data_IF_677932051368
#
_entry.id   IF_677932051368
#
_cell.length_a   1.000
_cell.length_b   1.000
_cell.length_c   1.000
_cell.angle_alpha   90.00
_cell.angle_beta   90.00
_cell.angle_gamma   90.00
#
_symmetry.space_group_name_H-M   'P 1'
#
loop_
_entity.id
_entity.type
_entity.pdbx_description
1 polymer ?
#
# COMPACT_ATOMS: atom_id res chain seq x y z
N UNK A 1 6.94 -29.37 -76.11
CA UNK A 1 6.00 -29.82 -74.80
C UNK A 1 5.44 -28.21 -74.02
N UNK A 2 4.79 -27.35 -74.01
CA UNK A 2 3.42 -27.32 -73.65
C UNK A 2 3.25 -27.83 -72.32
N UNK A 3 2.26 -27.47 -71.48
CA UNK A 3 1.69 -26.14 -71.43
C UNK A 3 1.44 -25.74 -69.84
N UNK A 4 1.05 -24.20 -69.65
CA UNK A 4 1.09 -23.51 -68.68
C UNK A 4 0.80 -24.04 -66.71
N UNK A 5 0.36 -23.38 -66.07
CA UNK A 5 -0.25 -23.24 -65.14
C UNK A 5 0.38 -21.73 -64.06
N UNK A 6 0.14 -20.87 -65.04
CA UNK A 6 -0.16 -19.51 -64.52
C UNK A 6 -1.23 -19.03 -64.32
N UNK A 7 -2.16 -18.75 -62.85
CA UNK A 7 -3.38 -17.63 -63.02
C UNK A 7 -3.92 -17.60 -61.38
N UNK A 8 -3.72 -16.28 -60.89
CA UNK A 8 -4.60 -15.73 -60.77
C UNK A 8 -4.82 -15.92 -59.08
N UNK A 9 -4.50 -15.08 -58.16
CA UNK A 9 -4.88 -13.31 -57.70
C UNK A 9 -6.64 -13.74 -57.52
N UNK A 10 -6.56 -14.06 -56.04
CA UNK A 10 -7.72 -13.62 -55.23
C UNK A 10 -7.46 -12.65 -54.38
N UNK A 11 -7.75 -11.14 -55.24
CA UNK A 11 -7.64 -9.77 -54.53
C UNK A 11 -8.88 -9.91 -54.40
N UNK A 12 -9.53 -8.99 -53.30
CA UNK A 12 -10.80 -8.88 -53.01
C UNK A 12 -12.21 -9.63 -51.80
N UNK A 13 -11.71 -8.70 -50.85
CA UNK A 13 -13.17 -8.52 -49.80
C UNK A 13 -13.28 -9.20 -48.91
N UNK A 14 -12.47 -8.95 -47.46
CA UNK A 14 -13.12 -8.25 -46.85
C UNK A 14 -12.77 -7.67 -45.70
N UNK A 15 -12.34 -6.09 -45.82
CA UNK A 15 -12.48 -4.83 -44.79
C UNK A 15 -13.02 -5.53 -43.87
N UNK A 16 -12.18 -4.16 -43.10
CA UNK A 16 -12.23 -3.97 -41.51
C UNK A 16 -13.71 -3.84 -41.01
N UNK A 17 -13.22 -5.02 -39.14
CA UNK A 17 -14.01 -4.68 -38.35
C UNK A 17 -13.28 -4.70 -37.18
N UNK A 18 -12.70 -3.18 -37.04
CA UNK A 18 -11.98 -2.49 -36.07
C UNK A 18 -13.00 -2.41 -34.92
N UNK A 19 -13.96 -3.24 -34.13
CA UNK A 19 -14.77 -3.20 -33.18
C UNK A 19 -14.29 -2.05 -32.02
N UNK A 20 -13.73 -1.33 -32.43
CA UNK A 20 -14.11 0.60 -31.23
C UNK A 20 -15.20 0.27 -30.35
N UNK A 21 -15.43 -0.59 -29.38
CA UNK A 21 -16.62 -0.25 -28.18
C UNK A 21 -16.27 0.99 -27.52
N UNK A 22 -16.78 1.91 -28.20
CA UNK A 22 -17.07 3.13 -27.40
C UNK A 22 -18.10 3.12 -26.57
N UNK A 23 -18.20 2.81 -25.73
CA UNK A 23 -19.82 3.15 -24.76
C UNK A 23 -19.54 5.37 -24.35
N UNK A 24 -20.42 5.56 -25.12
CA UNK A 24 -20.96 6.81 -25.01
C UNK A 24 -22.50 6.45 -24.72
N UNK A 25 -23.09 6.72 -22.95
CA UNK A 25 -24.30 6.88 -22.90
C UNK A 25 -24.69 8.31 -22.26
N UNK A 26 -25.90 8.97 -22.95
CA UNK A 26 -25.78 10.41 -22.82
C UNK A 26 -26.10 10.83 -21.40
N UNK A 27 -25.48 12.36 -21.27
CA UNK A 27 -25.95 13.43 -20.74
C UNK A 27 -27.53 13.19 -20.46
N UNK A 28 -28.57 13.53 -19.61
CA UNK A 28 -29.86 14.63 -19.68
C UNK A 28 -29.51 15.35 -18.14
N UNK A 29 -29.86 16.78 -19.10
CA UNK A 29 -29.65 17.51 -17.92
C UNK A 29 -31.17 17.91 -17.29
N UNK A 30 -31.18 17.75 -16.18
CA UNK A 30 -32.51 18.42 -15.34
C UNK A 30 -32.23 18.84 -13.81
N UNK A 31 -32.51 20.21 -13.51
CA UNK A 31 -32.47 21.31 -12.61
C UNK A 31 -32.07 21.43 -11.30
N UNK A 32 -31.30 22.00 -10.88
CA UNK A 32 -31.60 22.84 -9.75
C UNK A 32 -32.86 22.59 -8.51
N UNK A 33 -32.33 21.74 -7.67
CA UNK A 33 -32.96 22.89 -6.17
C UNK A 33 -31.83 22.44 -4.54
N UNK A 34 -32.02 23.77 -4.73
CA UNK A 34 -30.90 24.08 -3.07
C UNK A 34 -31.75 23.17 -2.45
N UNK A 35 -31.60 23.14 -1.01
CA UNK A 35 -31.71 23.48 0.25
C UNK A 35 -30.49 22.51 1.14
N UNK A 36 -29.73 23.14 1.93
CA UNK A 36 -29.54 22.62 3.52
C UNK A 36 -27.88 22.19 3.35
N UNK A 37 -26.51 22.66 3.72
CA UNK A 37 -26.32 22.74 5.07
C UNK A 37 -26.39 21.51 5.95
N UNK A 38 -25.08 20.57 6.01
CA UNK A 38 -23.75 21.56 6.91
C UNK A 38 -22.78 21.52 6.47
N UNK A 39 -21.50 22.21 6.00
CA UNK A 39 -20.25 22.81 6.33
C UNK A 39 -19.96 22.23 7.83
N UNK A 40 -19.52 21.40 8.51
CA UNK A 40 -18.73 21.35 9.61
C UNK A 40 -17.52 21.71 9.48
N UNK A 41 -17.44 22.93 9.33
CA UNK A 41 -15.87 23.29 9.34
C UNK A 41 -15.42 23.06 11.06
N UNK A 42 -14.35 22.06 10.88
CA UNK A 42 -13.51 21.70 12.08
C UNK A 42 -12.51 23.06 12.07
N UNK A 43 -12.64 24.33 12.69
CA UNK A 43 -12.17 25.03 13.11
C UNK A 43 -11.66 24.72 14.03
N UNK A 44 -9.91 24.62 13.61
CA UNK A 44 -8.82 24.51 15.08
C UNK A 44 -8.64 26.01 15.49
N UNK A 45 -9.25 26.31 16.35
CA UNK A 45 -8.75 27.27 16.99
C UNK A 45 -7.47 26.91 18.24
N UNK A 46 -6.06 27.16 17.66
CA UNK A 46 -4.93 26.63 18.93
C UNK A 46 -4.67 27.93 18.86
N UNK A 47 -5.13 28.94 19.86
CA UNK A 47 -4.56 30.06 20.60
C UNK A 47 -4.96 29.58 22.01
N UNK A 48 -5.01 28.64 22.86
CA UNK A 48 -4.48 28.90 24.42
C UNK A 48 -3.12 28.99 24.91
N UNK A 49 -2.60 30.01 25.59
CA UNK A 49 -2.14 30.49 26.11
C UNK A 49 -2.23 29.91 27.34
N UNK A 50 -1.13 28.81 27.44
CA UNK A 50 -1.28 27.73 29.18
C UNK A 50 -0.56 28.50 29.98
N UNK A 51 -1.33 28.99 31.20
CA UNK A 51 -1.10 29.49 32.45
C UNK A 51 -1.05 28.35 33.19
N UNK A 52 0.51 28.24 33.25
CA UNK A 52 1.05 27.33 34.32
C UNK A 52 1.04 28.10 35.83
N UNK A 53 0.17 28.94 36.54
CA UNK A 53 0.72 29.54 37.51
C UNK A 53 -0.53 28.72 38.53
N UNK A 54 -0.88 27.76 38.19
CA UNK A 54 -2.66 26.77 39.67
C UNK A 54 -1.75 25.51 39.89
N UNK A 55 -0.31 25.15 39.62
CA UNK A 55 0.15 23.80 40.17
C UNK A 55 0.73 24.08 42.04
N UNK A 56 -0.57 23.84 42.26
CA UNK A 56 -0.69 24.26 44.04
C UNK A 56 -0.14 23.16 44.61
N UNK A 57 1.06 23.01 45.56
CA UNK A 57 2.16 22.28 46.35
C UNK A 57 1.11 21.11 46.97
N UNK A 58 1.48 19.90 46.74
CA UNK A 58 1.16 18.66 47.57
C UNK A 58 2.46 17.38 47.97
N UNK A 59 2.58 18.13 49.17
CA UNK A 59 3.39 17.26 49.89
C UNK A 59 4.60 16.39 49.79
N UNK A 60 5.45 16.17 50.45
CA UNK A 60 6.77 15.47 50.73
C UNK A 60 6.33 13.71 51.28
N UNK A 61 6.25 12.82 50.47
CA UNK A 61 6.44 11.35 50.92
C UNK A 61 7.09 10.70 49.77
N UNK A 62 8.23 10.89 50.18
CA UNK A 62 9.55 9.38 50.63
C UNK A 62 9.31 8.31 49.83
N UNK A 63 9.52 7.92 48.34
CA UNK A 63 9.73 7.05 47.88
C UNK A 63 11.02 6.73 47.19
N UNK A 64 11.76 6.02 47.19
CA UNK A 64 13.01 5.47 47.14
C UNK A 64 13.14 6.03 45.12
N UNK A 65 14.17 6.41 44.82
CA UNK A 65 14.20 7.28 43.40
C UNK A 65 15.18 6.04 43.06
N UNK A 66 14.55 4.87 42.48
CA UNK A 66 15.18 4.07 41.34
C UNK A 66 14.90 4.91 40.07
N UNK A 67 15.82 5.72 39.92
CA UNK A 67 15.74 6.76 38.46
C UNK A 67 16.31 5.99 38.09
N UNK A 68 15.45 5.18 37.02
CA UNK A 68 15.30 4.37 35.66
C UNK A 68 16.37 5.92 35.06
N UNK A 69 17.49 6.43 34.75
CA UNK A 69 17.84 6.71 33.66
C UNK A 69 17.14 6.39 32.58
N UNK A 70 16.08 6.79 31.65
CA UNK A 70 16.15 6.84 30.48
C UNK A 70 16.76 7.04 29.30
N UNK A 71 17.71 5.91 29.19
CA UNK A 71 18.89 5.27 28.67
C UNK A 71 18.36 6.25 27.38
N UNK A 72 18.75 7.58 27.04
CA UNK A 72 18.17 7.95 25.09
C UNK A 72 19.10 7.34 24.51
N UNK A 73 20.32 6.68 24.83
CA UNK A 73 21.19 5.71 23.68
C UNK A 73 20.30 4.74 22.98
N UNK A 74 19.37 4.22 23.39
CA UNK A 74 18.53 3.25 22.97
C UNK A 74 17.55 3.65 21.51
N UNK A 75 17.01 5.12 21.94
CA UNK A 75 16.72 6.00 21.02
C UNK A 75 16.80 6.51 19.59
N UNK A 76 17.79 5.64 19.46
CA UNK A 76 18.50 5.51 18.07
C UNK A 76 18.10 4.33 17.21
N UNK A 77 17.40 3.97 17.29
CA UNK A 77 16.94 2.63 16.28
C UNK A 77 16.22 3.43 15.31
N UNK A 78 16.87 2.58 14.20
CA UNK A 78 16.46 3.44 12.71
C UNK A 78 14.95 2.98 12.32
N UNK A 79 13.81 4.27 12.03
CA UNK A 79 12.85 3.51 11.75
C UNK A 79 12.52 3.36 10.61
N UNK A 80 11.99 1.90 10.44
CA UNK A 80 12.03 1.32 9.07
C UNK A 80 10.46 0.74 8.65
N UNK A 81 10.25 0.53 7.52
CA UNK A 81 8.76 0.88 6.66
C UNK A 81 8.56 -0.57 6.30
N UNK A 82 7.70 -0.93 5.71
CA UNK A 82 7.92 -2.30 4.51
C UNK A 82 6.44 -2.10 4.26
N UNK A 83 6.53 -2.25 2.71
CA UNK A 83 5.50 -2.34 1.72
C UNK A 83 4.81 -3.62 1.94
N UNK A 84 3.66 -3.69 1.74
CA UNK A 84 2.57 -4.91 1.97
C UNK A 84 1.15 -4.80 1.79
N UNK A 85 0.71 -5.86 1.77
CA UNK A 85 -0.40 -6.28 1.29
C UNK A 85 -1.70 -6.95 2.70
N UNK A 86 -2.79 -6.66 2.51
CA UNK A 86 -3.49 -6.79 3.34
C UNK A 86 -4.15 -8.30 2.94
N UNK A 87 -4.19 -9.28 3.98
CA UNK A 87 -4.52 -10.55 3.55
C UNK A 87 -5.38 -10.86 4.65
N UNK A 88 -6.35 -12.38 4.68
CA UNK A 88 -7.14 -12.74 5.32
C UNK A 88 -6.52 -13.24 6.44
N UNK A 89 -4.91 -13.30 6.54
CA UNK A 89 -4.64 -13.30 7.89
C UNK A 89 -3.91 -12.32 8.82
N UNK A 90 -4.28 -10.99 7.84
CA UNK A 90 -3.49 -9.86 8.04
C UNK A 90 -2.11 -9.35 7.02
N UNK A 91 -1.77 -8.38 7.74
CA UNK A 91 -0.53 -7.20 6.40
C UNK A 91 0.30 -8.00 6.88
N UNK A 92 1.14 -8.59 5.48
CA UNK A 92 1.82 -9.15 4.78
C UNK A 92 3.05 -8.58 4.20
N UNK A 93 4.33 -8.40 4.10
CA UNK A 93 5.39 -8.05 3.46
C UNK A 93 5.49 -8.48 1.82
N UNK A 94 5.30 -7.13 1.02
CA UNK A 94 5.22 -8.06 -0.42
C UNK A 94 7.42 -7.79 -0.19
N UNK A 95 7.76 -8.64 -0.59
CA UNK A 95 9.07 -9.06 -0.84
C UNK A 95 9.90 -9.67 0.06
N UNK A 96 11.45 -9.21 0.70
CA UNK A 96 11.96 -9.31 2.08
C UNK A 96 12.85 -8.12 2.08
N UNK A 97 11.99 -7.08 1.96
CA UNK A 97 12.82 -5.85 1.83
C UNK A 97 12.11 -4.56 2.97
N UNK A 98 12.92 -3.99 3.27
CA UNK A 98 12.49 -2.74 4.51
C UNK A 98 12.92 -1.86 4.17
N UNK A 99 12.41 -0.44 4.05
CA UNK A 99 13.12 0.81 3.95
C UNK A 99 13.21 1.57 5.30
N UNK A 100 14.52 2.09 5.86
CA UNK A 100 14.74 2.65 6.91
C UNK A 100 15.18 3.73 6.47
N UNK A 101 15.18 4.62 7.13
CA UNK A 101 14.87 6.54 7.15
C UNK A 101 16.66 6.87 6.86
N UNK A 102 17.39 6.27 7.77
CA UNK A 102 19.04 6.09 8.06
C UNK A 102 19.78 5.54 7.38
N UNK A 103 19.33 4.28 6.94
CA UNK A 103 20.10 3.31 6.56
C UNK A 103 19.77 2.80 5.56
N UNK A 104 18.76 3.33 4.71
CA UNK A 104 17.86 2.97 2.98
C UNK A 104 17.32 1.25 3.27
N UNK A 105 17.33 0.80 2.11
CA UNK A 105 17.14 -0.38 1.48
C UNK A 105 17.68 -1.75 2.90
N UNK A 106 17.04 -2.61 3.74
CA UNK A 106 17.40 -3.37 3.79
C UNK A 106 17.02 -4.66 3.90
N UNK A 107 16.98 -5.97 4.13
CA UNK A 107 16.75 -7.46 4.09
C UNK A 107 15.70 -7.59 5.24
N UNK A 108 14.73 -8.09 5.49
CA UNK A 108 13.83 -9.19 6.63
C UNK A 108 14.61 -9.88 6.83
N UNK A 109 14.34 -10.26 7.95
CA UNK A 109 14.81 -11.42 8.70
C UNK A 109 14.86 -12.72 7.80
N UNK A 110 15.59 -13.83 7.68
CA UNK A 110 15.03 -14.86 7.29
C UNK A 110 13.91 -15.69 7.94
N UNK A 111 13.38 -16.82 7.12
CA UNK A 111 11.99 -17.14 7.90
C UNK A 111 10.35 -15.78 8.57
N UNK A 112 11.02 -14.86 7.76
CA UNK A 112 9.37 -14.12 7.85
C UNK A 112 8.58 -14.24 6.44
N UNK A 113 7.57 -14.87 7.13
CA UNK A 113 6.63 -14.89 5.73
C UNK A 113 6.23 -13.53 5.14
N UNK A 114 6.15 -13.76 3.66
CA UNK A 114 6.40 -12.67 2.54
C UNK A 114 5.19 -13.01 1.31
N UNK A 115 4.91 -12.52 0.67
CA UNK A 115 4.25 -12.55 -0.25
C UNK A 115 5.16 -12.02 -1.71
N UNK A 116 5.35 -13.48 -2.62
CA UNK A 116 6.11 -13.45 -3.60
C UNK A 116 5.85 -12.48 -4.77
N UNK A 117 5.96 -11.50 -4.59
CA UNK A 117 5.66 -10.27 -5.64
C UNK A 117 6.35 -9.30 -5.62
N UNK A 118 6.66 -8.12 -6.58
CA UNK A 118 7.87 -7.64 -7.07
C UNK A 118 7.16 -6.23 -6.61
N UNK A 119 7.95 -5.05 -5.78
CA UNK A 119 7.52 -4.08 -5.61
C UNK A 119 6.59 -2.97 -7.11
N UNK A 120 7.91 -3.17 -7.77
CA UNK A 120 6.72 -2.70 -9.30
C UNK A 120 5.21 -3.51 -10.16
N UNK A 121 4.83 -4.51 -9.66
CA UNK A 121 3.73 -5.28 -9.35
C UNK A 121 2.71 -4.91 -8.62
N UNK A 122 3.21 -4.52 -7.61
CA UNK A 122 2.26 -3.98 -6.51
C UNK A 122 1.97 -2.55 -6.65
N UNK A 123 2.99 -1.42 -7.30
CA UNK A 123 2.63 -0.49 -7.37
C UNK A 123 1.67 -0.21 -8.48
N UNK A 124 1.65 -1.08 -9.37
CA UNK A 124 1.37 -1.06 -10.86
C UNK A 124 -0.28 -1.70 -10.65
N UNK A 125 -0.57 -1.85 -9.40
CA UNK A 125 -1.92 -2.68 -9.11
C UNK A 125 -2.71 -1.64 -8.54
N UNK A 126 -4.26 -1.78 -9.21
CA UNK A 126 -5.06 -0.87 -8.51
C UNK A 126 -5.64 -1.36 -7.26
N UNK A 127 -5.67 0.15 -6.37
CA UNK A 127 -6.14 0.12 -5.08
C UNK A 127 -7.60 -1.18 -4.96
N UNK A 128 -7.90 -0.93 -3.50
CA UNK A 128 -8.99 -1.44 -3.26
C UNK A 128 -9.24 -3.16 -4.33
N UNK A 129 -8.37 -3.50 -5.26
CA UNK A 129 -8.76 -4.73 -6.03
C UNK A 129 -8.26 -6.16 -4.83
N UNK A 130 -8.95 -6.50 -4.91
CA UNK A 130 -8.48 -8.50 -4.72
C UNK A 130 -7.85 -9.29 -5.59
N UNK A 131 -6.61 -9.95 -5.53
CA UNK A 131 -6.18 -10.68 -6.07
C UNK A 131 -5.64 -12.03 -5.81
N UNK A 132 -5.13 -12.58 -6.13
CA UNK A 132 -4.84 -13.89 -5.67
C UNK A 132 -3.12 -13.70 -5.35
N UNK A 133 -2.68 -14.08 -4.49
CA UNK A 133 -1.34 -14.10 -4.07
C UNK A 133 -0.08 -14.93 -3.65
N UNK A 134 0.53 -15.35 -4.00
CA UNK A 134 1.57 -16.61 -3.83
C UNK A 134 2.21 -16.23 -2.38
N UNK A 135 1.91 -16.83 -1.54
CA UNK A 135 2.76 -17.13 -0.31
C UNK A 135 4.39 -17.66 -0.38
N UNK A 136 4.57 -17.16 0.72
CA UNK A 136 6.44 -17.83 0.61
C UNK A 136 7.18 -16.99 1.91
N UNK A 137 8.75 -17.54 1.96
CA UNK A 137 8.68 -17.11 3.35
C UNK A 137 10.59 -16.83 2.51
N UNK A 138 11.26 -15.82 3.29
CA UNK A 138 12.33 -15.14 3.53
C UNK A 138 13.58 -15.93 3.80
N UNK A 139 14.27 -15.76 2.65
CA UNK A 139 15.68 -16.63 2.62
C UNK A 139 16.92 -15.81 2.09
N UNK A 140 17.56 -15.62 2.53
CA UNK A 140 18.83 -14.53 1.45
C UNK A 140 17.85 -13.53 1.13
N UNK A 141 17.19 -12.61 1.96
CA UNK A 141 16.88 -10.91 0.97
C UNK A 141 15.90 -11.87 -0.03
N UNK A 142 15.00 -12.91 -0.37
CA UNK A 142 14.43 -13.58 -1.36
C UNK A 142 12.67 -13.58 -0.88
N UNK A 143 12.04 -13.34 -1.50
CA UNK A 143 10.99 -14.52 -1.12
C UNK A 143 10.69 -15.35 -1.63
N UNK A 144 10.87 -16.63 -1.00
CA UNK A 144 10.96 -18.22 -1.59
C UNK A 144 9.34 -18.67 -1.54
N UNK A 145 8.69 -18.43 -3.08
CA UNK A 145 7.46 -18.39 -3.26
C UNK A 145 7.37 -20.68 -2.38
N UNK A 146 5.92 -20.72 -2.16
CA UNK A 146 5.39 -21.82 -1.45
C UNK A 146 3.71 -22.30 -2.62
N UNK A 147 3.59 -23.21 -2.19
CA UNK A 147 2.75 -23.66 -3.03
C UNK A 147 1.17 -22.88 -1.96
N UNK A 148 1.55 -22.35 -1.41
CA UNK A 148 -0.09 -21.86 -0.77
C UNK A 148 -0.19 -19.91 -1.35
N UNK A 149 -1.51 -19.88 -1.67
CA UNK A 149 -1.97 -18.75 -2.11
C UNK A 149 -3.45 -18.39 -1.31
N UNK A 150 -3.54 -16.92 -1.37
CA UNK A 150 -4.30 -16.53 -0.76
C UNK A 150 -5.32 -15.01 -1.20
N UNK A 151 -5.80 -14.41 -0.74
CA UNK A 151 -6.87 -13.24 -1.24
C UNK A 151 -5.94 -11.96 -0.67
N UNK A 152 -5.20 -11.51 -1.62
CA UNK A 152 -4.47 -10.00 -1.21
C UNK A 152 -5.71 -8.59 -1.37
N UNK A 153 -5.56 -7.52 -0.58
CA UNK A 153 -5.98 -6.19 -1.23
C UNK A 153 -5.10 -5.65 -0.91
N UNK A 154 -4.84 -4.47 -1.98
CA UNK A 154 -3.84 -3.08 -1.97
C UNK A 154 -4.47 -1.76 -1.18
N UNK A 155 -4.45 -1.49 -0.49
CA UNK A 155 -4.85 -0.24 0.03
C UNK A 155 -3.93 1.08 -0.59
N UNK A 156 -4.68 2.23 -0.40
CA UNK A 156 -4.20 2.91 -1.00
C UNK A 156 -2.55 3.30 -0.14
N UNK A 157 -2.48 3.51 1.35
CA UNK A 157 -1.10 3.25 2.18
C UNK A 157 -0.85 1.48 2.34
N UNK A 158 0.40 1.56 0.98
CA UNK A 158 1.26 0.03 1.45
C UNK A 158 2.28 -0.14 2.45
N UNK A 159 2.29 0.63 3.16
CA UNK A 159 3.17 0.90 4.45
C UNK A 159 2.70 0.06 5.83
N UNK A 160 3.82 -1.08 5.91
CA UNK A 160 2.97 -1.68 7.15
C UNK A 160 4.24 -1.57 8.04
N UNK A 161 3.96 -1.56 9.52
CA UNK A 161 5.36 -1.70 10.31
C UNK A 161 5.85 -3.31 10.38
N UNK A 162 7.20 -2.88 10.26
CA UNK A 162 7.84 -4.37 10.82
C UNK A 162 7.36 -5.70 11.02
N UNK A 163 7.19 -6.68 10.62
CA UNK A 163 7.21 -7.73 11.68
C UNK A 163 8.63 -8.63 12.88
N UNK A 164 7.98 -8.11 13.99
CA UNK A 164 9.00 -8.15 15.29
C UNK A 164 9.65 -9.45 15.33
#
# INVERSE_FOLDING_TARGET
MKISGLRVACFFCVALGIVKTFSEANAAPDTMNEAGSSTDSLKWDSNEEFDLSELGSMDDSNESDNSTELDYSQLNEDVCTIIGLKTEYGPFPVNCTKECLQTGEKSLNDSTPCIAMSNKTLTSMSDYQNVTCTLGICSHGACKESTNHTWCVKYPVINIDPPN
#
